data_IF_856910589747
#
_entry.id   IF_856910589747
#
_cell.length_a   1.000
_cell.length_b   1.000
_cell.length_c   1.000
_cell.angle_alpha   90.00
_cell.angle_beta   90.00
_cell.angle_gamma   90.00
#
_symmetry.space_group_name_H-M   'P 1'
#
loop_
_entity.id
_entity.type
_entity.pdbx_description
1 polymer ?
#
# COMPACT_ATOMS: atom_id res chain seq x y z
N UNK A 1 72.13 -10.48 8.31
CA UNK A 1 73.06 -11.39 7.25
C UNK A 1 71.88 -11.65 6.59
N UNK A 2 71.84 -11.48 4.94
CA UNK A 2 71.47 -11.71 3.71
C UNK A 2 70.65 -13.29 4.05
N UNK A 3 69.64 -13.52 2.99
CA UNK A 3 69.39 -14.66 1.71
C UNK A 3 68.16 -15.56 2.76
N UNK A 4 67.02 -15.36 2.22
CA UNK A 4 67.17 -16.23 0.49
C UNK A 4 65.49 -16.39 0.41
N UNK A 5 65.17 -15.99 -1.34
CA UNK A 5 63.82 -16.02 -1.59
C UNK A 5 63.56 -17.59 -1.74
N UNK A 6 62.21 -18.20 -1.26
CA UNK A 6 61.83 -19.60 -1.88
C UNK A 6 60.51 -19.02 -2.80
N UNK A 7 60.23 -19.36 -4.18
CA UNK A 7 58.62 -18.92 -4.62
C UNK A 7 58.30 -20.46 -5.00
N UNK A 8 57.31 -20.20 -5.22
CA UNK A 8 56.56 -21.52 -5.90
C UNK A 8 55.68 -22.41 -4.97
N UNK A 9 54.34 -22.97 -4.54
CA UNK A 9 53.52 -22.52 -5.19
C UNK A 9 51.97 -23.34 -4.80
N UNK A 10 50.72 -23.16 -5.52
CA UNK A 10 50.13 -23.99 -5.21
C UNK A 10 49.11 -23.98 -3.78
N UNK A 11 48.04 -23.01 -3.81
CA UNK A 11 47.32 -23.75 -2.87
C UNK A 11 45.79 -22.13 -3.50
N UNK A 12 44.93 -23.35 -3.93
CA UNK A 12 43.61 -22.82 -4.21
C UNK A 12 42.51 -21.85 -3.82
N UNK A 13 42.39 -20.90 -5.07
CA UNK A 13 41.43 -19.79 -5.19
C UNK A 13 40.21 -20.67 -5.05
N UNK A 14 39.61 -21.49 -4.42
CA UNK A 14 38.21 -21.84 -4.62
C UNK A 14 37.43 -20.31 -4.62
N UNK A 15 36.78 -20.46 -5.92
CA UNK A 15 35.32 -19.32 -6.58
C UNK A 15 34.56 -19.90 -6.08
N UNK A 16 34.25 -20.01 -4.79
CA UNK A 16 33.12 -19.49 -4.32
C UNK A 16 31.86 -18.68 -4.77
N UNK A 17 31.48 -18.45 -5.82
CA UNK A 17 30.36 -17.57 -6.03
C UNK A 17 29.35 -17.82 -5.09
N UNK A 18 29.43 -17.16 -3.81
CA UNK A 18 28.57 -16.84 -2.46
C UNK A 18 27.02 -17.05 -3.76
N UNK A 19 26.09 -17.71 -3.48
CA UNK A 19 24.81 -17.69 -3.55
C UNK A 19 24.73 -16.43 -3.34
N UNK A 20 23.59 -15.63 -3.91
CA UNK A 20 23.21 -14.35 -3.47
C UNK A 20 22.47 -15.00 -1.93
N UNK A 21 22.65 -14.28 -0.96
CA UNK A 21 22.62 -14.30 0.46
C UNK A 21 20.46 -14.06 0.28
N UNK A 22 20.09 -14.96 0.18
CA UNK A 22 18.33 -14.93 0.55
C UNK A 22 18.19 -13.91 1.57
N UNK A 23 18.11 -12.98 1.04
CA UNK A 23 17.17 -11.93 2.02
C UNK A 23 15.80 -12.16 2.48
N UNK A 24 16.02 -12.91 3.87
CA UNK A 24 14.88 -13.06 4.97
C UNK A 24 14.36 -12.34 5.59
N UNK A 25 12.66 -11.73 5.92
CA UNK A 25 12.32 -11.35 6.35
C UNK A 25 12.37 -11.76 8.09
N UNK A 26 12.25 -10.89 8.49
CA UNK A 26 12.76 -11.08 10.10
C UNK A 26 10.86 -10.59 10.55
N UNK A 27 9.85 -9.88 9.88
CA UNK A 27 8.56 -9.97 10.60
C UNK A 27 7.86 -10.44 9.07
N UNK A 28 6.91 -11.40 8.88
CA UNK A 28 5.95 -11.65 7.93
C UNK A 28 4.46 -11.14 8.34
N UNK A 29 3.56 -9.97 7.86
CA UNK A 29 2.35 -10.04 8.35
C UNK A 29 1.60 -10.07 7.01
N UNK A 30 0.47 -10.54 7.28
CA UNK A 30 -1.08 -10.69 6.31
C UNK A 30 -2.11 -9.58 6.54
N UNK A 31 -2.56 -9.07 5.42
CA UNK A 31 -3.56 -7.91 5.48
C UNK A 31 -4.93 -8.82 5.96
N UNK A 32 -5.18 -8.56 7.13
CA UNK A 32 -6.35 -9.39 7.29
C UNK A 32 -7.98 -8.38 7.27
N UNK A 33 -7.73 -6.86 7.30
CA UNK A 33 -8.63 -6.03 6.69
C UNK A 33 -8.09 -5.24 5.61
N UNK A 34 -9.21 -4.76 4.85
CA UNK A 34 -8.27 -3.85 4.13
C UNK A 34 -9.44 -2.68 3.86
N UNK A 35 -9.57 -1.56 4.31
CA UNK A 35 -10.87 -0.41 4.37
C UNK A 35 -10.01 0.45 3.97
N UNK A 36 -11.06 1.77 2.73
CA UNK A 36 -10.78 2.76 2.48
C UNK A 36 -10.85 3.75 3.71
N UNK A 37 -9.57 4.38 3.81
CA UNK A 37 -9.78 5.38 5.00
C UNK A 37 -11.01 6.78 4.96
N UNK A 38 -12.13 6.68 5.66
CA UNK A 38 -13.28 7.72 5.45
C UNK A 38 -12.44 8.72 6.38
N UNK A 39 -13.75 10.12 5.63
CA UNK A 39 -13.83 11.42 6.29
C UNK A 39 -15.20 11.06 7.96
N UNK A 40 -14.08 11.04 9.36
CA UNK A 40 -14.84 10.71 9.96
C UNK A 40 -14.13 11.43 11.43
N UNK A 41 -14.73 12.21 12.23
CA UNK A 41 -15.75 13.25 12.13
C UNK A 41 -15.41 14.56 10.71
N UNK A 42 -16.09 15.13 10.30
CA UNK A 42 -15.76 16.02 9.06
C UNK A 42 -14.59 16.95 9.56
N UNK A 43 -13.47 16.60 8.78
CA UNK A 43 -12.77 17.40 8.36
C UNK A 43 -10.79 16.35 8.97
N UNK A 44 -11.86 14.99 9.21
CA UNK A 44 -10.77 14.13 10.09
C UNK A 44 -11.11 13.35 9.17
N UNK A 45 -9.50 12.53 9.10
CA UNK A 45 -9.26 11.65 7.66
C UNK A 45 -7.76 10.99 8.62
N UNK A 46 -7.92 9.04 8.06
CA UNK A 46 -6.93 8.58 8.07
C UNK A 46 -5.74 8.89 6.61
N UNK A 47 -4.12 9.28 6.58
CA UNK A 47 -3.55 8.94 5.87
C UNK A 47 -2.47 9.70 5.87
N UNK A 48 -1.59 10.47 4.81
CA UNK A 48 -0.42 10.94 4.89
C UNK A 48 -0.74 12.47 4.36
N UNK A 49 0.74 13.38 4.86
CA UNK A 49 0.96 14.32 4.04
C UNK A 49 1.95 14.24 3.04
N UNK A 50 1.32 13.90 1.76
CA UNK A 50 2.06 13.52 0.37
C UNK A 50 2.59 15.07 -0.38
N UNK A 51 2.05 15.91 0.27
CA UNK A 51 2.41 17.15 -1.05
C UNK A 51 3.76 18.10 0.06
N UNK A 52 3.99 17.73 0.90
CA UNK A 52 4.35 18.69 2.46
C UNK A 52 4.02 20.04 2.70
N UNK A 53 2.40 19.90 2.19
CA UNK A 53 1.85 21.49 2.48
C UNK A 53 0.71 21.10 3.61
N UNK A 54 0.09 22.29 4.36
CA UNK A 54 -0.88 22.12 4.74
C UNK A 54 -1.51 23.23 4.47
N UNK A 55 -2.71 22.93 3.57
CA UNK A 55 -2.90 23.27 2.74
C UNK A 55 -4.91 23.84 3.01
N UNK A 56 -5.63 25.09 2.55
CA UNK A 56 -6.78 25.03 2.58
C UNK A 56 -7.41 25.70 1.10
N UNK A 57 -8.59 25.35 1.32
CA UNK A 57 -9.76 25.70 -0.46
C UNK A 57 -9.09 27.04 -0.69
N UNK A 58 -8.07 27.43 -0.36
CA UNK A 58 -7.63 28.96 -1.43
C UNK A 58 -6.11 29.24 -1.59
N UNK A 59 -5.64 27.90 -1.22
CA UNK A 59 -4.27 27.70 -1.82
C UNK A 59 -3.94 27.71 -2.56
N UNK A 60 -3.30 28.25 -3.56
CA UNK A 60 -2.74 28.47 -4.86
C UNK A 60 -1.53 28.22 -4.74
N UNK A 61 -1.19 27.43 -3.98
CA UNK A 61 0.19 26.32 -4.19
C UNK A 61 -0.02 24.74 -4.09
N UNK A 62 -1.06 24.45 -3.73
CA UNK A 62 -2.15 23.34 -4.14
C UNK A 62 -3.00 23.61 -5.21
N UNK A 63 -3.70 21.89 -4.97
CA UNK A 63 -5.06 21.94 -5.99
C UNK A 63 -5.87 22.25 -5.60
N UNK A 64 -5.97 23.53 -4.78
CA UNK A 64 -7.12 24.27 -4.08
C UNK A 64 -8.03 22.90 -3.04
N UNK A 65 -7.44 21.98 -2.74
CA UNK A 65 -8.62 21.21 -1.95
C UNK A 65 -7.95 21.49 -0.27
N UNK A 66 -8.60 21.39 0.62
CA UNK A 66 -7.75 21.51 1.99
C UNK A 66 -8.35 19.98 2.16
N UNK A 67 -7.06 19.99 3.01
CA UNK A 67 -6.47 18.68 3.61
C UNK A 67 -6.97 18.48 4.92
N UNK A 68 -7.12 17.04 5.07
CA UNK A 68 -7.80 17.03 6.67
C UNK A 68 -6.55 17.09 7.47
N UNK A 69 -6.76 17.04 9.02
CA UNK A 69 -6.67 16.42 10.21
C UNK A 69 -6.38 14.80 10.48
N UNK A 70 -5.69 14.41 10.66
CA UNK A 70 -5.49 13.05 10.97
C UNK A 70 -6.58 12.75 12.50
N UNK A 71 -6.76 11.64 12.82
CA UNK A 71 -7.20 11.32 14.39
C UNK A 71 -6.54 11.56 15.35
N UNK A 72 -5.33 11.90 15.32
CA UNK A 72 -4.31 12.57 16.25
C UNK A 72 -4.18 13.46 16.42
N UNK A 73 -4.63 14.54 15.49
CA UNK A 73 -4.63 16.07 15.15
C UNK A 73 -3.57 16.74 14.53
N UNK A 74 -2.62 15.54 13.97
CA UNK A 74 -1.86 15.60 12.88
C UNK A 74 -2.33 16.49 11.68
N UNK A 75 -2.14 18.01 11.10
CA UNK A 75 -2.36 18.80 10.17
C UNK A 75 -1.91 18.07 8.56
N UNK A 76 -2.00 18.35 8.18
CA UNK A 76 -2.08 17.98 6.27
C UNK A 76 -2.34 16.41 5.59
N UNK A 77 -3.13 15.81 5.71
CA UNK A 77 -3.46 14.75 5.74
C UNK A 77 -4.44 14.53 4.05
N UNK A 78 -3.80 14.46 3.10
CA UNK A 78 -3.85 13.97 1.86
C UNK A 78 -4.89 12.59 2.16
N UNK A 79 -6.28 12.63 1.22
CA UNK A 79 -7.17 11.78 1.23
C UNK A 79 -8.16 11.80 0.62
N UNK A 80 -8.13 12.46 -0.35
CA UNK A 80 -9.37 13.32 -1.42
C UNK A 80 -10.37 12.57 -1.89
N UNK A 81 -9.97 11.26 -2.10
CA UNK A 81 -10.47 9.82 -2.37
C UNK A 81 -11.72 9.55 -1.49
N UNK A 82 -11.80 10.40 0.11
CA UNK A 82 -12.32 9.90 1.06
C UNK A 82 -13.93 11.05 0.78
N UNK A 83 -13.70 11.98 0.17
CA UNK A 83 -14.66 12.92 -0.34
C UNK A 83 -15.57 12.37 -1.46
N UNK A 84 -15.30 11.48 -1.91
CA UNK A 84 -16.03 10.84 -3.06
C UNK A 84 -16.56 9.43 -2.91
N UNK A 85 -16.30 8.71 -1.12
CA UNK A 85 -16.26 7.24 -1.10
C UNK A 85 -18.19 7.48 -1.10
N UNK A 86 -18.72 8.81 -0.27
CA UNK A 86 -19.85 8.65 0.21
C UNK A 86 -20.86 8.49 -1.23
N UNK A 87 -20.34 9.29 -2.30
CA UNK A 87 -21.11 8.98 -3.81
C UNK A 87 -20.96 7.08 -4.35
N UNK A 88 -19.50 7.06 -3.92
CA UNK A 88 -19.19 5.65 -4.38
C UNK A 88 -20.24 4.37 -3.90
N UNK A 89 -20.43 5.14 -2.81
CA UNK A 89 -21.08 3.60 -1.65
C UNK A 89 -22.47 3.95 -2.03
N UNK A 90 -22.88 5.23 -2.72
CA UNK A 90 -24.34 5.68 -3.03
C UNK A 90 -24.70 5.17 -4.47
N UNK A 91 -23.83 4.95 -5.23
CA UNK A 91 -23.68 3.80 -6.44
C UNK A 91 -23.37 2.58 -6.27
N UNK A 92 -22.84 1.91 -5.68
CA UNK A 92 -22.62 0.63 -5.18
C UNK A 92 -23.68 0.17 -4.06
N UNK A 93 -24.61 0.36 -3.50
CA UNK A 93 -25.49 0.45 -2.20
C UNK A 93 -25.09 -0.26 -0.90
N UNK A 94 -23.74 0.77 -0.58
CA UNK A 94 -22.64 0.53 0.21
C UNK A 94 -21.85 -0.97 0.65
N UNK A 95 -21.92 -1.46 -0.98
CA UNK A 95 -21.13 -3.09 -0.70
C UNK A 95 -20.12 -2.99 -0.97
N UNK A 96 -19.12 -1.74 -1.20
CA UNK A 96 -17.76 -1.75 -1.52
C UNK A 96 -16.73 -2.13 -0.72
N UNK A 97 -17.17 -1.51 0.89
CA UNK A 97 -16.15 -2.31 1.95
C UNK A 97 -16.58 -3.93 1.89
N UNK A 98 -17.69 -4.79 2.22
CA UNK A 98 -17.76 -5.47 2.27
C UNK A 98 -17.24 -6.82 0.74
N UNK A 99 -17.41 -6.02 -0.27
CA UNK A 99 -16.71 -6.65 -1.49
C UNK A 99 -15.17 -6.92 -1.34
N UNK A 100 -15.17 -5.69 -0.52
CA UNK A 100 -13.13 -5.97 -0.04
C UNK A 100 -12.55 -6.63 0.96
N UNK A 101 -13.28 -6.71 1.90
CA UNK A 101 -13.43 -7.70 2.63
C UNK A 101 -13.50 -9.30 2.14
N UNK A 102 -14.20 -9.16 1.45
CA UNK A 102 -14.70 -11.04 0.91
C UNK A 102 -13.78 -11.23 0.09
N UNK A 103 -13.28 -10.26 -0.39
CA UNK A 103 -11.91 -10.33 -1.48
C UNK A 103 -11.00 -11.21 -0.67
N UNK A 104 -10.84 -10.66 0.22
CA UNK A 104 -9.63 -10.81 1.47
C UNK A 104 -9.50 -12.40 1.98
N UNK A 105 -11.03 -12.20 2.28
CA UNK A 105 -11.42 -13.94 2.80
C UNK A 105 -11.15 -14.92 1.92
N UNK A 106 -11.50 -14.43 0.67
CA UNK A 106 -11.79 -15.25 -0.80
C UNK A 106 -9.92 -15.52 -1.14
N UNK A 107 -8.93 -14.55 -0.48
CA UNK A 107 -7.86 -15.12 -1.04
C UNK A 107 -7.65 -14.08 -2.63
N UNK A 108 -8.07 -13.73 -3.40
CA UNK A 108 -8.45 -12.60 -3.91
C UNK A 108 -7.40 -11.70 -4.03
N UNK A 109 -7.57 -10.81 -2.50
CA UNK A 109 -6.59 -9.99 -2.18
C UNK A 109 -6.16 -10.10 -1.18
N UNK A 110 -4.86 -11.16 -0.99
CA UNK A 110 -3.90 -11.45 -0.05
C UNK A 110 -2.73 -10.65 -0.35
N UNK A 111 -2.96 -9.91 0.88
CA UNK A 111 -1.40 -8.83 0.50
C UNK A 111 -0.36 -9.27 2.02
N UNK A 112 0.88 -9.21 1.35
CA UNK A 112 2.14 -9.50 2.75
C UNK A 112 2.48 -8.47 2.67
N UNK A 113 3.35 -8.01 4.16
CA UNK A 113 3.94 -7.07 4.46
C UNK A 113 5.46 -7.64 4.99
N UNK A 114 6.65 -7.73 4.64
CA UNK A 114 7.73 -8.47 4.86
C UNK A 114 9.11 -7.59 5.35
N UNK A 115 8.82 -7.49 6.36
CA UNK A 115 10.05 -6.74 6.80
C UNK A 115 11.39 -7.46 6.72
N UNK A 116 12.38 -6.68 6.06
CA UNK A 116 13.62 -7.01 5.62
C UNK A 116 14.89 -6.30 6.40
N UNK A 117 15.48 -6.54 7.67
CA UNK A 117 16.38 -6.24 7.81
C UNK A 117 17.99 -6.32 7.03
N UNK A 118 18.43 -5.44 6.48
CA UNK A 118 19.90 -5.64 5.64
C UNK A 118 21.17 -5.44 6.78
N UNK A 119 22.13 -5.47 6.77
CA UNK A 119 23.71 -5.28 7.49
C UNK A 119 23.25 -4.05 7.60
N UNK A 120 24.01 -3.45 8.62
CA UNK A 120 24.10 -2.15 9.25
C UNK A 120 22.88 -1.60 9.66
N UNK A 121 21.50 -2.45 9.88
CA UNK A 121 20.50 -1.81 10.31
C UNK A 121 19.98 -1.37 9.45
N UNK A 122 19.88 -1.40 8.00
CA UNK A 122 19.13 -1.17 6.93
C UNK A 122 17.49 -1.88 6.83
N UNK A 123 16.44 -1.07 7.10
CA UNK A 123 15.31 -1.90 7.00
C UNK A 123 14.61 -1.56 5.96
N UNK A 124 14.19 -2.81 5.22
CA UNK A 124 12.98 -2.46 4.04
C UNK A 124 11.80 -3.29 4.32
N UNK A 125 10.65 -2.88 3.67
CA UNK A 125 9.34 -3.20 3.59
C UNK A 125 9.09 -3.47 1.83
N UNK A 126 9.02 -4.69 2.15
CA UNK A 126 8.49 -5.66 0.82
C UNK A 126 6.93 -5.67 1.06
N UNK A 127 6.26 -5.80 -0.41
CA UNK A 127 4.86 -5.90 -0.36
C UNK A 127 4.37 -6.79 -1.40
N UNK A 128 4.00 -8.14 -0.78
CA UNK A 128 4.03 -9.23 -2.09
C UNK A 128 2.69 -9.64 -1.93
N UNK A 129 2.03 -10.17 -3.34
CA UNK A 129 0.79 -10.48 -3.24
C UNK A 129 0.92 -12.39 -3.30
N UNK A 130 0.01 -13.01 -2.77
CA UNK A 130 -0.76 -13.91 -2.35
C UNK A 130 -1.87 -14.85 -3.60
N UNK A 131 -1.76 -15.77 -3.24
CA UNK A 131 -2.54 -17.01 -4.22
C UNK A 131 -3.50 -18.31 -3.49
N UNK A 132 -3.03 -18.30 -2.53
CA UNK A 132 -3.99 -19.01 -1.57
C UNK A 132 -5.37 -18.57 -0.62
N UNK A 133 -6.43 -19.49 -0.27
CA UNK A 133 -7.34 -19.11 0.26
C UNK A 133 -7.09 -19.10 1.82
N UNK A 134 -6.71 -18.02 2.97
CA UNK A 134 -6.75 -18.48 3.88
C UNK A 134 -7.86 -19.22 4.26
N UNK A 135 -7.57 -19.77 6.04
CA UNK A 135 -8.71 -20.16 7.29
C UNK A 135 -8.66 -19.00 7.70
N UNK A 136 -9.68 -18.73 7.58
CA UNK A 136 -10.79 -18.27 8.62
C UNK A 136 -11.12 -18.43 10.08
N UNK A 137 -10.86 -17.60 11.50
CA UNK A 137 -11.54 -17.78 12.09
C UNK A 137 -13.48 -17.83 12.17
N UNK A 138 -14.23 -18.00 13.64
CA UNK A 138 -15.33 -17.98 13.77
C UNK A 138 -15.76 -16.89 13.46
N UNK A 139 -15.16 -15.95 13.83
CA UNK A 139 -15.32 -14.01 13.63
C UNK A 139 -15.44 -13.58 11.87
N UNK A 140 -14.81 -14.29 10.96
CA UNK A 140 -14.70 -14.53 9.67
C UNK A 140 -13.36 -14.00 9.20
N UNK A 141 -12.69 -13.46 10.08
CA UNK A 141 -10.94 -13.08 9.61
C UNK A 141 -10.05 -14.36 9.68
N UNK A 142 -8.87 -13.72 8.50
CA UNK A 142 -7.61 -14.84 8.64
C UNK A 142 -7.40 -15.01 10.24
N UNK A 143 -6.99 -16.05 9.86
CA UNK A 143 -6.15 -16.77 11.02
C UNK A 143 -4.64 -16.79 11.28
N UNK A 144 -4.29 -16.05 12.21
CA UNK A 144 -2.43 -16.22 12.33
C UNK A 144 -1.98 -17.15 12.22
N UNK A 145 -0.65 -17.06 11.99
CA UNK A 145 0.32 -18.37 12.38
C UNK A 145 0.30 -18.91 10.29
N UNK A 146 -0.62 -18.54 9.94
CA UNK A 146 -0.89 -19.36 8.59
C UNK A 146 0.28 -19.54 7.65
N UNK A 147 0.89 -20.67 6.92
CA UNK A 147 1.71 -20.77 5.69
C UNK A 147 0.78 -20.33 4.58
N UNK A 148 1.24 -19.59 3.60
CA UNK A 148 0.31 -19.30 2.75
C UNK A 148 1.09 -18.80 1.27
N UNK A 149 0.34 -19.57 0.38
CA UNK A 149 1.47 -19.54 -1.12
C UNK A 149 1.27 -18.21 -1.93
N UNK A 150 2.65 -17.54 -2.50
CA UNK A 150 3.06 -16.80 -3.08
C UNK A 150 2.26 -16.77 -4.60
N UNK A 151 1.75 -15.17 -5.07
CA UNK A 151 1.38 -15.47 -6.88
C UNK A 151 2.93 -15.40 -7.63
N UNK A 152 2.68 -16.82 -8.38
CA UNK A 152 3.75 -17.09 -9.04
C UNK A 152 3.92 -16.28 -10.35
N UNK A 153 3.12 -15.40 -10.91
CA UNK A 153 3.08 -14.76 -12.14
C UNK A 153 3.89 -13.20 -11.48
N UNK A 154 2.91 -12.64 -10.72
CA UNK A 154 3.09 -11.26 -10.11
C UNK A 154 3.08 -11.24 -8.58
N UNK A 155 4.20 -11.98 -8.33
CA UNK A 155 4.33 -11.28 -6.55
C UNK A 155 4.53 -10.29 -5.67
N UNK A 156 5.51 -9.58 -6.53
CA UNK A 156 5.70 -8.55 -5.90
C UNK A 156 4.88 -7.24 -6.66
N UNK A 157 4.39 -6.30 -5.53
CA UNK A 157 3.38 -5.22 -5.63
C UNK A 157 4.20 -3.99 -5.18
N UNK A 158 4.92 -3.98 -4.18
CA UNK A 158 5.78 -3.26 -4.17
C UNK A 158 7.53 -3.23 -3.22
N UNK A 159 8.32 -2.59 -3.15
CA UNK A 159 9.46 -2.85 -2.05
C UNK A 159 10.28 -0.93 -1.77
N UNK A 160 10.16 -0.64 -0.44
CA UNK A 160 10.77 0.19 -0.73
C UNK A 160 11.48 0.41 1.01
N UNK A 161 12.43 1.67 1.31
CA UNK A 161 12.82 1.89 2.72
C UNK A 161 11.97 2.05 4.08
N UNK A 162 12.35 1.67 4.79
CA UNK A 162 11.22 1.64 5.59
C UNK A 162 12.23 1.81 7.38
N UNK A 163 11.69 1.83 8.19
CA UNK A 163 12.15 2.37 9.44
C UNK A 163 11.66 2.34 10.58
N UNK A 164 12.34 1.80 11.63
CA UNK A 164 11.21 1.27 13.36
C UNK A 164 11.85 2.50 13.99
N UNK A 165 10.45 2.88 14.58
CA UNK A 165 10.37 3.64 15.74
C UNK A 165 9.65 3.07 16.89
N UNK A 166 10.40 2.07 18.20
CA UNK A 166 10.06 1.87 19.02
C UNK A 166 8.75 0.54 18.39
N UNK A 167 7.76 1.00 18.80
CA UNK A 167 6.44 -0.77 17.49
C UNK A 167 6.10 -0.14 16.64
N UNK A 168 6.74 1.15 16.09
CA UNK A 168 5.89 1.55 14.87
C UNK A 168 7.13 1.28 13.23
N UNK A 169 6.71 0.75 12.16
CA UNK A 169 7.20 0.77 11.20
C UNK A 169 6.50 2.10 9.93
N UNK A 170 7.32 2.94 9.96
CA UNK A 170 7.07 3.51 8.99
C UNK A 170 7.57 3.40 7.19
N UNK A 171 7.49 2.89 6.29
CA UNK A 171 7.66 2.48 5.01
C UNK A 171 7.45 3.98 4.27
N UNK A 172 8.39 4.04 3.17
CA UNK A 172 8.35 5.10 1.97
C UNK A 172 9.16 6.11 1.69
N UNK A 173 9.08 7.18 0.32
CA UNK A 173 8.12 6.87 -0.54
C UNK A 173 9.06 5.33 -0.83
N UNK A 174 7.93 5.19 -2.13
CA UNK A 174 8.13 3.45 -3.06
C UNK A 174 7.03 3.47 -4.01
N UNK A 175 7.18 2.98 -5.30
CA UNK A 175 5.83 2.26 -6.06
C UNK A 175 5.48 1.13 -5.52
N UNK A 176 4.08 1.42 -5.46
CA UNK A 176 3.21 0.24 -5.13
C UNK A 176 1.76 0.16 -5.72
N UNK A 177 1.77 -1.30 -6.44
CA UNK A 177 0.49 -1.60 -6.47
C UNK A 177 -0.28 -2.25 -5.98
N UNK A 178 -1.53 -1.90 -5.79
CA UNK A 178 -2.68 -2.08 -4.36
C UNK A 178 -3.66 -3.02 -6.21
N UNK A 179 -4.03 -4.46 -5.41
CA UNK A 179 -4.89 -5.20 -6.07
C UNK A 179 -6.33 -4.79 -5.87
N UNK A 180 -7.31 -4.98 -6.24
CA UNK A 180 -8.25 -4.13 -5.60
C UNK A 180 -9.60 -5.01 -6.79
N UNK A 181 -10.32 -5.74 -5.78
CA UNK A 181 -11.43 -6.70 -6.96
C UNK A 181 -12.67 -5.60 -7.05
N UNK A 182 -12.70 -5.06 -8.10
CA UNK A 182 -14.40 -4.25 -8.38
C UNK A 182 -15.07 -5.22 -9.49
N UNK A 183 -16.45 -5.44 -9.22
CA UNK A 183 -17.32 -6.16 -10.08
C UNK A 183 -16.66 -7.22 -10.22
N UNK A 184 -15.88 -7.94 -9.17
CA UNK A 184 -15.28 -9.55 -9.57
C UNK A 184 -14.17 -9.28 -10.56
N UNK A 185 -13.73 -8.35 -11.23
CA UNK A 185 -12.34 -8.11 -11.85
C UNK A 185 -11.29 -7.53 -10.83
N UNK A 186 -10.10 -8.17 -11.20
CA UNK A 186 -8.84 -7.82 -9.91
C UNK A 186 -8.29 -5.98 -11.42
N UNK A 187 -8.09 -5.29 -10.72
CA UNK A 187 -7.60 -4.16 -11.13
C UNK A 187 -5.97 -3.96 -10.01
N UNK A 188 -4.73 -3.75 -10.62
CA UNK A 188 -3.86 -2.83 -10.04
C UNK A 188 -3.88 -1.78 -9.96
N UNK A 189 -4.01 -1.44 -8.65
CA UNK A 189 -4.00 0.49 -8.76
C UNK A 189 -2.49 0.94 -8.17
N UNK A 190 -2.27 1.76 -9.28
CA UNK A 190 -0.32 1.91 -9.13
C UNK A 190 -0.93 3.32 -8.03
N UNK A 191 0.35 3.33 -7.05
CA UNK A 191 0.76 4.26 -6.02
C UNK A 191 2.15 4.45 -6.55
N UNK A 192 2.77 5.68 -7.49
CA UNK A 192 3.85 5.68 -7.27
C UNK A 192 4.90 5.60 -6.39
N UNK A 193 4.54 6.99 -5.70
CA UNK A 193 4.97 7.00 -3.99
C UNK A 193 4.03 7.16 -3.19
N UNK A 194 3.93 5.49 -2.49
CA UNK A 194 3.22 5.35 -1.30
C UNK A 194 4.00 5.19 -0.29
N UNK A 195 2.98 5.68 1.00
CA UNK A 195 3.64 5.71 2.35
C UNK A 195 3.09 4.57 2.98
N UNK A 196 3.51 3.93 3.74
CA UNK A 196 3.13 2.98 5.03
C UNK A 196 3.39 3.38 6.06
N UNK A 197 2.74 2.75 7.11
CA UNK A 197 2.73 3.22 8.73
C UNK A 197 1.89 1.79 9.61
N UNK A 198 2.60 1.29 10.10
CA UNK A 198 1.92 0.22 11.24
C UNK A 198 2.61 0.22 12.46
N UNK A 199 1.63 0.04 13.02
CA UNK A 199 1.89 -0.36 14.60
C UNK A 199 1.76 -1.16 15.05
N UNK A 200 2.81 -2.22 15.40
CA UNK A 200 2.15 -3.46 15.58
C UNK A 200 2.18 -3.79 17.43
N UNK A 201 1.62 -4.70 17.61
CA UNK A 201 1.37 -5.34 19.01
C UNK A 201 3.00 -6.23 19.76
N UNK A 202 2.91 -6.42 20.64
CA UNK A 202 3.69 -7.55 21.28
C UNK A 202 3.82 -8.67 20.75
N UNK A 203 2.56 -9.39 20.15
CA UNK A 203 2.18 -10.61 19.66
C UNK A 203 2.73 -10.64 18.24
N UNK A 204 3.28 -9.38 17.42
CA UNK A 204 3.53 -9.18 16.00
C UNK A 204 2.11 -9.32 15.34
N UNK A 205 1.19 -9.11 15.55
CA UNK A 205 -0.14 -8.39 14.71
C UNK A 205 0.31 -7.13 14.58
N UNK A 206 -0.76 -6.43 13.54
CA UNK A 206 -0.54 -5.24 13.18
C UNK A 206 -2.47 -4.23 13.86
N UNK A 207 -2.05 -4.00 15.04
CA UNK A 207 -3.66 -3.05 15.09
C UNK A 207 -3.95 -2.13 14.43
N UNK A 208 -3.23 -0.78 13.62
CA UNK A 208 -3.51 -0.52 13.25
C UNK A 208 -2.76 0.03 12.38
N UNK A 209 -3.08 -0.52 10.35
CA UNK A 209 -1.85 0.17 9.61
C UNK A 209 -2.36 1.33 8.86
N UNK A 210 -1.72 1.85 8.38
CA UNK A 210 -2.62 3.03 7.16
C UNK A 210 -1.75 3.09 5.91
N UNK A 211 -1.95 2.65 5.13
CA UNK A 211 -1.00 3.04 3.26
C UNK A 211 -1.26 4.13 2.79
N UNK A 212 -0.99 4.90 2.17
CA UNK A 212 -1.51 6.22 1.46
C UNK A 212 -0.96 6.52 0.25
N UNK A 213 -0.93 7.44 -0.99
CA UNK A 213 -0.34 7.61 -2.06
C UNK A 213 -1.41 8.54 -3.09
N UNK A 214 -0.86 8.69 -3.95
CA UNK A 214 -1.14 9.83 -4.82
C UNK A 214 -1.79 8.15 -6.29
N UNK A 215 -2.99 8.26 -6.69
CA UNK A 215 -3.56 7.76 -7.86
C UNK A 215 -3.41 8.39 -8.76
N UNK A 216 -3.14 8.08 -10.35
CA UNK A 216 -3.17 8.81 -10.95
C UNK A 216 -4.60 8.98 -11.74
N UNK A 217 -4.92 10.10 -12.13
CA UNK A 217 -6.64 10.39 -12.36
C UNK A 217 -6.32 9.57 -13.70
N UNK A 218 -5.50 9.86 -14.40
CA UNK A 218 -5.87 8.61 -15.84
C UNK A 218 -6.55 7.66 -15.89
N UNK A 219 -5.73 6.64 -14.60
CA UNK A 219 -6.20 5.54 -14.44
C UNK A 219 -6.99 5.29 -13.45
N UNK A 220 -7.58 6.11 -12.84
CA UNK A 220 -8.86 6.25 -12.27
C UNK A 220 -9.79 6.00 -13.04
N UNK A 221 -9.80 7.34 -14.39
CA UNK A 221 -10.88 7.34 -15.04
C UNK A 221 -11.10 5.70 -16.17
N UNK A 222 -9.72 5.22 -16.40
CA UNK A 222 -9.78 4.31 -17.10
C UNK A 222 -10.30 2.58 -16.12
N UNK A 223 -10.19 3.17 -15.07
CA UNK A 223 -11.02 2.19 -14.35
C UNK A 223 -12.16 1.66 -14.67
N UNK A 224 -12.78 3.45 -14.06
CA UNK A 224 -14.23 3.22 -14.10
C UNK A 224 -14.49 3.33 -15.88
N UNK A 225 -14.10 3.44 -16.88
CA UNK A 225 -14.64 3.25 -18.40
C UNK A 225 -14.14 1.46 -18.19
N UNK A 226 -13.71 0.89 -17.77
CA UNK A 226 -13.27 -0.77 -18.10
C UNK A 226 -14.63 -1.35 -17.13
N UNK A 227 -14.91 -0.19 -15.92
CA UNK A 227 -16.11 -0.73 -15.13
C UNK A 227 -17.43 -0.88 -16.03
N UNK A 228 -17.61 -0.32 -17.27
CA UNK A 228 -18.97 0.01 -18.02
C UNK A 228 -19.82 -0.46 -18.10
N UNK A 229 -20.34 -1.69 -17.11
CA UNK A 229 -21.64 -2.02 -17.32
C UNK A 229 -22.47 -1.05 -16.19
N UNK A 230 -22.41 0.29 -15.77
CA UNK A 230 -22.71 0.92 -15.45
C UNK A 230 -23.40 2.46 -16.40
N UNK A 231 -23.16 1.68 -17.75
CA UNK A 231 -23.64 2.73 -19.03
C UNK A 231 -22.97 4.16 -18.96
N UNK A 232 -23.52 5.05 -19.75
CA UNK A 232 -23.21 5.90 -19.95
C UNK A 232 -23.50 7.38 -18.82
N UNK A 233 -24.51 6.69 -17.66
CA UNK A 233 -24.65 7.66 -16.64
C UNK A 233 -23.93 7.87 -15.59
N UNK A 234 -22.98 6.64 -15.56
CA UNK A 234 -21.88 6.66 -14.74
C UNK A 234 -20.68 7.45 -14.96
N UNK A 235 -20.30 7.09 -16.33
CA UNK A 235 -19.45 8.09 -17.27
C UNK A 235 -19.76 9.54 -17.10
N UNK A 236 -20.73 10.06 -17.19
CA UNK A 236 -21.24 11.70 -16.78
C UNK A 236 -21.08 12.06 -15.34
N UNK A 237 -21.81 11.12 -14.72
CA UNK A 237 -22.01 11.70 -13.04
C UNK A 237 -20.49 11.31 -12.64
N UNK A 238 -19.07 10.67 -12.59
CA UNK A 238 -18.25 10.25 -11.52
C UNK A 238 -17.11 11.00 -12.45
N UNK A 239 -17.23 10.54 -14.38
CA UNK A 239 -15.83 11.04 -14.91
C UNK A 239 -15.45 12.59 -14.68
N UNK A 240 -16.14 13.50 -14.38
CA UNK A 240 -16.13 15.22 -14.35
C UNK A 240 -15.54 15.44 -12.44
N UNK A 241 -16.27 14.61 -11.68
CA UNK A 241 -16.02 14.50 -10.68
C UNK A 241 -14.50 13.95 -9.76
N UNK A 242 -14.22 12.95 -10.66
CA UNK A 242 -12.92 12.49 -10.33
C UNK A 242 -11.62 13.12 -11.49
N UNK A 243 -12.13 14.00 -12.39
CA UNK A 243 -11.13 14.84 -12.73
C UNK A 243 -10.63 16.39 -12.14
N UNK A 244 -11.91 16.64 -11.34
CA UNK A 244 -12.25 17.73 -10.77
C UNK A 244 -11.41 17.32 -9.21
N UNK A 245 -11.43 16.05 -8.76
CA UNK A 245 -11.09 15.64 -7.56
C UNK A 245 -9.53 15.29 -7.52
N UNK A 246 -8.72 15.93 -8.56
CA UNK A 246 -7.08 15.73 -8.36
C UNK A 246 -6.82 16.66 -7.90
N UNK A 247 -5.90 16.55 -6.14
CA UNK A 247 -5.79 16.86 -5.23
C UNK A 247 -3.89 16.99 -5.55
N UNK A 248 -3.07 16.44 -6.00
CA UNK A 248 -1.61 16.14 -5.70
C UNK A 248 -1.35 16.82 -7.53
N UNK A 249 0.20 16.62 -7.40
CA UNK A 249 0.83 16.27 -8.49
C UNK A 249 0.60 17.84 -9.58
N UNK A 250 0.16 18.81 -8.94
CA UNK A 250 -0.26 19.72 -9.64
C UNK A 250 0.89 20.36 -10.67
N UNK A 251 0.44 20.70 -12.03
CA UNK A 251 1.04 21.09 -13.38
C UNK A 251 1.04 22.31 -13.14
N UNK A 252 1.95 23.10 -14.71
CA UNK A 252 2.43 24.01 -14.76
C UNK A 252 1.12 24.89 -15.08
N UNK A 253 0.00 24.08 -15.79
CA UNK A 253 -1.05 24.75 -16.15
C UNK A 253 -2.02 24.60 -14.97
N UNK A 254 -2.06 24.29 -13.67
CA UNK A 254 -3.09 24.24 -13.22
C UNK A 254 -3.62 22.73 -12.80
N UNK A 255 -3.53 21.81 -13.46
CA UNK A 255 -4.47 20.35 -13.52
C UNK A 255 -3.56 19.68 -11.98
N UNK A 256 -4.11 18.51 -11.82
CA UNK A 256 -3.77 17.93 -10.91
C UNK A 256 -3.75 16.14 -11.39
N UNK A 257 -2.71 15.82 -11.35
CA UNK A 257 -2.45 14.81 -12.58
C UNK A 257 -2.79 13.15 -11.62
N UNK A 258 -2.99 13.61 -9.93
CA UNK A 258 -3.23 12.20 -8.73
C UNK A 258 -4.15 12.93 -7.86
N UNK A 259 -4.61 11.88 -7.41
CA UNK A 259 -6.00 11.81 -6.47
C UNK A 259 -5.12 10.96 -5.28
N UNK A 260 -5.46 11.73 -4.33
CA UNK A 260 -4.45 11.19 -3.21
C UNK A 260 -5.53 10.11 -2.35
N UNK A 261 -5.21 8.89 -1.75
CA UNK A 261 -6.40 7.83 -1.43
C UNK A 261 -5.22 7.36 -0.09
N UNK A 262 -6.15 7.05 0.60
CA UNK A 262 -5.67 6.10 1.92
C UNK A 262 -6.58 5.17 2.03
N UNK A 263 -6.30 3.89 2.47
CA UNK A 263 -6.31 2.42 3.27
C UNK A 263 -6.08 2.85 4.71
N UNK A 264 -6.46 2.26 5.42
CA UNK A 264 -6.65 1.77 7.03
C UNK A 264 -6.86 -0.04 6.81
N UNK A 265 -5.77 -0.88 7.53
CA UNK A 265 -5.74 -2.00 7.64
C UNK A 265 -5.04 -3.03 8.43
N UNK A 266 -5.47 -3.64 9.23
CA UNK A 266 -5.21 -4.91 10.33
C UNK A 266 -4.32 -5.86 9.55
N UNK A 267 -3.12 -6.79 10.29
CA UNK A 267 -2.41 -7.67 9.68
C UNK A 267 -2.27 -8.58 10.64
N UNK A 268 -2.25 -9.48 10.54
CA UNK A 268 -1.76 -10.67 11.35
C UNK A 268 -0.63 -11.66 11.36
N UNK A 269 0.07 -12.18 12.15
CA UNK A 269 1.83 -12.62 11.60
C UNK A 269 1.64 -14.18 10.35
N UNK A 270 1.89 -14.33 9.86
CA UNK A 270 1.95 -15.13 8.73
C UNK A 270 3.57 -15.69 8.31
N UNK A 271 3.37 -17.09 7.55
CA UNK A 271 4.22 -17.04 6.33
C UNK A 271 4.21 -17.23 5.51
N UNK A 272 5.48 -17.11 4.37
CA UNK A 272 4.96 -17.38 3.06
C UNK A 272 5.87 -18.56 2.26
N UNK A 273 5.61 -19.10 1.58
CA UNK A 273 6.16 -20.55 0.88
C UNK A 273 5.93 -20.15 -0.62
N UNK A 274 7.11 -20.31 -1.90
CA UNK A 274 7.43 -19.96 -3.09
C UNK A 274 7.32 -21.74 -3.94
#
# INVERSE_FOLDING_TARGET
MKRLTILCALGAVACGAGEPAVEEASVTVVAQTLEFARESPRGVSAGFNLDCFVSGSNDGRTCFKEDFASPDGTEGVDNELARLLPLIDLAGEGALQALVQDAVNEGRLLMFFEVIEGEAGQVKLRVRRGADVPLLGTDGFILPGQTLGLNEEDPLLGEGPATWADDVLEAGPFPLSIPLVIFSQLYLVSLPEAHLRFAFSEDGTVEAGTVGGGIPVAELVQVLRTASNFGPEFEELFGGAVRDAGDLARAADGSCAQMSAALTLRAVPAFVWE
#
